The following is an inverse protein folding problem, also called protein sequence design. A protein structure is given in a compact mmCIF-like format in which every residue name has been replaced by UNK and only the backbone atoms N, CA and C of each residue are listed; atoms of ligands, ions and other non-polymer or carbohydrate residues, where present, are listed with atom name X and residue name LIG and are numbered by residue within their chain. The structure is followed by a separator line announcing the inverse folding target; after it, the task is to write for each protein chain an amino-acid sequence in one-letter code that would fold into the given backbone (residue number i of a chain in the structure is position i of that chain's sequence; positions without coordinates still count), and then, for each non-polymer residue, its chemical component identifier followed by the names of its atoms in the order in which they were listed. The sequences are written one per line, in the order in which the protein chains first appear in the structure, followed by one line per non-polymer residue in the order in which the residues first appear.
data_IF_037252160586
#
_entry.id   IF_037252160586
#
_cell.length_a   1.000
_cell.length_b   1.000
_cell.length_c   1.000
_cell.angle_alpha   90.00
_cell.angle_beta   90.00
_cell.angle_gamma   90.00
#
_symmetry.space_group_name_H-M   'P 1'
#
loop_
_entity.id
_entity.type
_entity.pdbx_description
1 polymer ?
#
# COMPACT_ATOMS: atom_id res chain seq x y z
N UNK A 1 -13.04 9.45 8.90
CA UNK A 1 -11.74 10.34 8.46
C UNK A 1 -11.14 11.07 9.69
N UNK A 2 -12.10 11.72 10.55
CA UNK A 2 -11.53 11.89 12.45
C UNK A 2 -10.54 11.29 13.06
N UNK A 3 -11.13 9.79 13.06
CA UNK A 3 -10.39 8.82 14.28
C UNK A 3 -8.57 8.49 13.21
N UNK A 4 -8.33 8.64 11.96
CA UNK A 4 -7.49 8.40 11.24
C UNK A 4 -6.42 9.67 11.43
N UNK A 5 -7.39 10.64 11.07
CA UNK A 5 -6.50 11.83 11.27
C UNK A 5 -5.69 11.70 12.75
N UNK A 6 -6.81 11.38 13.94
CA UNK A 6 -6.22 11.57 15.33
C UNK A 6 -4.84 10.57 15.36
N UNK A 7 -5.20 9.31 15.19
CA UNK A 7 -3.79 8.19 14.82
C UNK A 7 -2.86 8.93 14.48
N UNK A 8 -2.93 9.17 13.08
CA UNK A 8 -1.62 10.24 12.44
C UNK A 8 -1.15 11.01 13.24
N UNK A 9 -1.93 12.38 14.18
CA UNK A 9 -1.53 12.99 15.24
C UNK A 9 -0.73 12.62 16.38
N UNK A 10 -1.47 11.50 16.97
CA UNK A 10 -1.16 10.68 17.95
C UNK A 10 0.11 10.19 17.56
N UNK A 11 0.35 8.90 16.60
CA UNK A 11 2.02 8.64 16.07
C UNK A 11 2.90 9.58 15.84
N UNK A 12 2.76 11.18 15.54
CA UNK A 12 3.27 12.04 15.56
C UNK A 12 3.79 12.61 16.73
N UNK A 13 3.01 13.06 17.65
CA UNK A 13 3.45 12.68 19.13
C UNK A 13 4.12 12.04 19.93
N UNK A 14 3.87 10.50 19.53
CA UNK A 14 5.19 9.48 19.74
C UNK A 14 6.68 9.65 19.31
N UNK A 15 6.16 10.30 18.20
CA UNK A 15 7.95 10.31 17.02
C UNK A 15 8.55 11.43 17.87
N UNK A 16 8.21 12.75 19.17
CA UNK A 16 8.59 13.72 18.98
C UNK A 16 8.82 15.24 18.29
N UNK A 17 7.31 15.15 17.76
CA UNK A 17 7.08 15.80 16.64
C UNK A 17 8.26 15.60 15.20
N UNK A 18 9.11 14.52 15.16
CA UNK A 18 9.80 13.89 14.17
C UNK A 18 11.33 14.20 15.47
N UNK A 19 11.63 14.95 15.94
CA UNK A 19 12.62 14.72 17.18
C UNK A 19 13.70 13.84 16.98
N UNK A 20 12.40 12.53 17.64
CA UNK A 20 13.28 11.17 17.72
C UNK A 20 13.65 10.85 16.50
N UNK A 21 13.00 11.01 15.14
CA UNK A 21 13.34 10.30 13.91
C UNK A 21 14.93 11.27 13.44
N UNK A 22 14.61 12.76 13.44
CA UNK A 22 16.19 13.51 13.57
C UNK A 22 17.16 12.28 14.56
N UNK A 23 16.72 12.13 15.71
CA UNK A 23 17.99 11.34 16.65
C UNK A 23 18.32 10.24 15.99
N UNK A 24 17.43 9.39 15.53
CA UNK A 24 17.85 8.15 15.23
C UNK A 24 19.01 8.40 13.65
N UNK A 25 18.19 9.46 12.86
CA UNK A 25 19.05 9.53 11.82
C UNK A 25 20.18 10.23 12.08
N UNK A 26 20.68 10.50 12.77
CA UNK A 26 22.12 10.94 13.38
C UNK A 26 23.04 10.05 13.25
N UNK A 27 22.06 9.06 14.66
CA UNK A 27 23.01 7.77 15.25
C UNK A 27 22.94 7.02 14.00
N UNK A 28 22.31 6.58 13.19
CA UNK A 28 22.07 5.45 12.08
C UNK A 28 21.86 6.29 10.69
N UNK A 29 23.08 7.11 10.56
CA UNK A 29 22.83 7.87 8.67
C UNK A 29 22.76 6.69 7.47
N UNK A 30 22.91 6.09 7.81
CA UNK A 30 22.77 4.16 6.86
C UNK A 30 21.20 4.00 7.01
N UNK A 31 21.05 3.94 7.82
CA UNK A 31 19.57 3.24 7.98
C UNK A 31 18.36 3.82 6.95
N UNK A 32 17.59 3.46 6.17
CA UNK A 32 16.53 4.13 5.44
C UNK A 32 15.05 4.20 6.35
N UNK A 33 14.94 3.65 7.23
CA UNK A 33 13.99 3.77 7.84
C UNK A 33 13.39 4.08 8.55
N UNK A 34 14.30 5.62 9.49
CA UNK A 34 14.16 7.22 10.24
C UNK A 34 13.81 7.97 9.02
N UNK A 35 13.59 7.91 7.47
CA UNK A 35 13.76 8.79 6.65
C UNK A 35 12.14 8.11 6.50
N UNK A 36 11.79 7.03 5.66
CA UNK A 36 10.32 5.85 5.59
C UNK A 36 9.38 6.65 6.22
N UNK A 37 9.71 6.29 7.65
CA UNK A 37 8.45 6.75 8.91
C UNK A 37 8.59 8.20 8.64
N UNK A 38 9.30 9.10 8.81
CA UNK A 38 9.46 10.75 8.30
C UNK A 38 8.45 10.97 7.39
N UNK A 39 9.00 10.14 6.04
CA UNK A 39 7.97 10.52 4.76
C UNK A 39 6.74 10.28 4.74
N UNK A 40 5.92 9.46 5.80
CA UNK A 40 4.18 8.91 5.93
C UNK A 40 4.47 10.25 6.48
N UNK A 41 4.73 11.06 7.47
CA UNK A 41 3.96 12.07 8.03
C UNK A 41 4.23 13.51 7.14
N UNK A 42 5.43 13.40 6.18
CA UNK A 42 5.69 15.11 5.74
C UNK A 42 4.34 14.18 4.23
N UNK A 43 3.78 13.60 4.28
CA UNK A 43 2.94 13.13 3.48
C UNK A 43 1.96 14.27 3.75
N UNK A 44 1.24 13.74 5.15
CA UNK A 44 0.33 14.78 5.81
C UNK A 44 0.79 16.30 5.75
N UNK A 45 1.50 16.59 5.48
CA UNK A 45 2.10 17.80 5.77
C UNK A 45 2.71 18.13 7.35
N UNK A 46 3.05 17.06 8.24
CA UNK A 46 3.54 17.33 9.48
C UNK A 46 5.49 17.41 9.31
N UNK A 47 5.96 18.23 9.66
CA UNK A 47 7.41 19.03 8.89
C UNK A 47 8.15 19.19 9.85
N UNK A 48 9.72 18.80 9.84
CA UNK A 48 10.42 18.95 11.41
C UNK A 48 11.48 19.59 10.63
N UNK A 49 11.73 20.75 10.57
CA UNK A 49 12.78 21.93 10.08
C UNK A 49 14.26 20.94 10.11
N UNK A 50 14.41 20.34 11.46
CA UNK A 50 15.99 20.12 11.64
C UNK A 50 16.24 18.62 11.13
N UNK A 51 15.01 17.75 10.69
CA UNK A 51 14.94 16.46 10.19
C UNK A 51 15.29 16.50 8.55
N UNK A 52 14.77 17.65 7.67
CA UNK A 52 15.24 17.92 6.76
C UNK A 52 16.50 18.57 6.59
N UNK A 53 16.83 19.29 7.37
CA UNK A 53 17.89 20.25 7.29
C UNK A 53 19.10 19.02 7.25
N UNK A 54 19.16 17.91 8.18
CA UNK A 54 19.79 16.72 8.04
C UNK A 54 19.96 15.67 6.65
N UNK A 55 18.73 15.33 6.52
CA UNK A 55 18.12 14.66 5.44
C UNK A 55 19.09 15.14 4.05
N UNK A 56 18.14 16.56 3.83
CA UNK A 56 19.05 17.05 1.95
C UNK A 56 20.39 16.86 2.13
N UNK A 57 21.95 16.77 2.85
CA UNK A 57 22.99 16.52 2.52
C UNK A 57 23.30 15.38 2.32
N UNK A 58 22.64 14.32 3.38
CA UNK A 58 22.10 12.92 3.34
C UNK A 58 21.62 11.94 2.08
N UNK A 59 20.42 12.55 1.54
CA UNK A 59 20.15 11.76 0.79
C UNK A 59 20.74 11.64 -1.08
N UNK A 60 21.78 13.12 -0.68
CA UNK A 60 22.59 13.91 -1.53
C UNK A 60 24.29 12.58 -2.10
N UNK A 61 24.34 11.96 -1.16
CA UNK A 61 25.80 10.94 -0.83
C UNK A 61 25.55 10.15 -1.67
N UNK A 62 26.82 9.77 -1.91
CA UNK A 62 26.79 8.02 -2.65
C UNK A 62 26.04 6.97 -2.16
N UNK A 63 26.73 6.82 -0.75
CA UNK A 63 26.37 6.45 0.52
C UNK A 63 24.84 5.87 0.05
N UNK A 64 24.18 6.90 -0.15
CA UNK A 64 22.86 6.69 -0.09
C UNK A 64 22.24 6.04 -1.25
N UNK A 65 22.94 6.53 -2.51
CA UNK A 65 22.41 6.20 -4.30
C UNK A 65 23.15 5.13 -3.91
N UNK A 66 23.65 4.35 -3.71
CA UNK A 66 24.36 2.72 -3.88
C UNK A 66 24.08 2.12 -2.41
N UNK A 67 23.21 2.51 -1.25
CA UNK A 67 22.23 1.31 -0.18
C UNK A 67 21.61 0.53 -0.98
N UNK A 68 22.28 -0.99 -0.98
CA UNK A 68 22.09 -2.58 -1.42
C UNK A 68 20.93 -2.57 -0.43
N UNK A 69 20.10 -2.92 -1.10
CA UNK A 69 18.90 -3.10 -0.70
C UNK A 69 17.49 -3.84 -2.01
N UNK A 70 16.68 -4.86 -1.72
CA UNK A 70 16.04 -5.17 -2.56
C UNK A 70 15.38 -4.12 -3.43
N UNK A 71 14.92 -4.53 -5.05
CA UNK A 71 14.06 -3.14 -5.72
C UNK A 71 12.98 -3.12 -5.04
N UNK A 72 12.01 -3.60 -4.81
CA UNK A 72 10.83 -3.10 -4.12
C UNK A 72 11.02 -1.96 -2.83
N UNK A 73 11.66 -2.46 -2.07
CA UNK A 73 12.47 -1.66 -0.76
C UNK A 73 12.63 -0.11 -1.24
N UNK A 74 13.86 -0.32 -2.30
CA UNK A 74 14.28 0.85 -3.07
C UNK A 74 13.06 1.86 -3.58
N UNK A 75 12.35 1.37 -4.34
CA UNK A 75 11.16 1.41 -4.49
C UNK A 75 10.62 2.84 -3.35
N UNK A 76 10.31 2.24 -2.18
CA UNK A 76 9.73 2.67 -1.15
C UNK A 76 10.59 4.19 -0.48
N UNK A 77 11.72 3.92 -0.87
CA UNK A 77 12.87 5.01 -0.54
C UNK A 77 12.17 6.22 -1.72
N UNK A 78 12.26 5.50 -2.90
CA UNK A 78 12.14 6.71 -3.81
C UNK A 78 10.66 7.61 -3.76
N UNK A 79 9.65 6.58 -3.46
CA UNK A 79 8.47 7.23 -2.38
C UNK A 79 8.30 8.16 -1.62
N UNK A 80 9.10 7.68 -0.80
CA UNK A 80 9.77 8.70 0.54
C UNK A 80 10.17 9.97 0.13
N UNK A 81 11.44 10.04 -0.97
CA UNK A 81 12.21 10.76 -1.20
C UNK A 81 10.61 12.03 -1.86
N UNK A 82 10.01 11.53 -2.80
CA UNK A 82 8.70 12.01 -3.28
C UNK A 82 7.71 12.43 -2.03
N UNK A 83 7.34 12.47 -0.96
CA UNK A 83 6.75 12.69 -0.24
C UNK A 83 7.35 13.41 1.07
N UNK A 84 8.90 13.69 1.04
CA UNK A 84 9.34 14.72 1.80
C UNK A 84 9.62 15.39 0.54
N UNK A 85 9.77 15.55 -0.55
CA UNK A 85 9.82 16.68 -1.56
C UNK A 85 10.92 17.23 -2.25
N UNK A 86 12.20 16.16 -2.00
CA UNK A 86 13.16 16.05 -2.40
C UNK A 86 13.85 15.26 -4.20
N UNK A 87 14.70 15.61 -4.40
CA UNK A 87 14.68 15.15 -5.52
C UNK A 87 15.58 13.42 -5.58
N UNK A 88 14.90 12.45 -6.07
CA UNK A 88 14.41 10.83 -6.01
C UNK A 88 15.92 10.56 -6.27
N UNK A 89 16.91 10.03 -5.60
CA UNK A 89 17.98 9.74 -5.98
C UNK A 89 18.15 9.05 -7.26
N UNK A 90 17.63 8.22 -7.95
CA UNK A 90 17.51 7.28 -8.75
C UNK A 90 16.04 7.30 -9.39
N UNK A 91 15.76 6.76 -10.86
CA UNK A 91 14.60 6.88 -11.56
C UNK A 91 13.60 5.23 -10.99
N UNK A 92 12.62 5.95 -11.05
CA UNK A 92 11.67 5.11 -10.48
C UNK A 92 11.26 3.79 -11.19
N UNK A 93 11.69 4.28 -12.80
CA UNK A 93 11.01 2.98 -13.60
C UNK A 93 12.18 2.07 -14.16
N UNK A 94 13.13 2.43 -13.76
CA UNK A 94 14.65 1.91 -13.58
C UNK A 94 14.93 0.84 -12.62
N UNK A 95 14.33 1.13 -11.26
CA UNK A 95 14.09 0.48 -10.22
C UNK A 95 13.04 -0.93 -10.28
N UNK A 96 11.97 0.13 -10.61
CA UNK A 96 10.51 -0.88 -10.93
C UNK A 96 11.35 -2.17 -12.05
N UNK A 97 11.82 -1.70 -13.04
CA UNK A 97 11.95 -2.94 -13.67
C UNK A 97 13.20 -4.09 -13.16
N UNK A 98 13.75 -4.15 -11.90
CA UNK A 98 14.46 -5.34 -11.46
C UNK A 98 13.21 -5.39 -10.34
N UNK A 99 12.53 -5.50 -10.18
CA UNK A 99 11.50 -6.28 -9.36
C UNK A 99 10.89 -7.19 -9.90
N UNK A 100 10.47 -8.44 -9.08
CA UNK A 100 9.31 -9.32 -9.52
C UNK A 100 8.09 -9.35 -10.29
N UNK A 101 7.56 -8.25 -10.07
CA UNK A 101 6.56 -7.70 -10.46
C UNK A 101 6.94 -7.23 -11.64
N UNK A 102 7.89 -5.81 -11.53
CA UNK A 102 8.50 -4.71 -13.08
C UNK A 102 8.55 -5.83 -14.19
N UNK A 103 9.60 -7.13 -13.70
CA UNK A 103 9.87 -7.98 -14.86
C UNK A 103 8.81 -9.04 -15.22
N UNK A 104 7.20 -8.89 -14.55
CA UNK A 104 6.62 -9.73 -15.02
C UNK A 104 6.78 -11.24 -14.70
N UNK A 105 6.94 -11.24 -13.97
CA UNK A 105 7.68 -12.67 -13.11
C UNK A 105 6.95 -14.16 -13.70
N UNK A 106 6.96 -14.67 -14.04
CA UNK A 106 6.13 -16.21 -14.11
C UNK A 106 4.68 -16.67 -12.33
N UNK A 107 3.72 -16.09 -13.07
CA UNK A 107 2.51 -16.04 -11.80
C UNK A 107 2.64 -17.57 -11.10
N UNK A 108 2.80 -18.70 -11.66
CA UNK A 108 2.93 -19.92 -11.03
C UNK A 108 4.46 -19.69 -9.98
N UNK A 109 5.06 -19.08 -9.87
CA UNK A 109 6.26 -19.07 -8.81
C UNK A 109 5.80 -17.38 -7.84
N UNK A 110 4.21 -17.13 -7.53
CA UNK A 110 3.60 -16.67 -6.76
C UNK A 110 4.39 -17.51 -5.24
N UNK A 111 5.23 -17.03 -4.23
CA UNK A 111 5.32 -17.86 -2.85
C UNK A 111 5.22 -16.47 -1.65
N UNK A 112 4.71 -16.49 -0.39
CA UNK A 112 4.83 -15.43 0.07
C UNK A 112 5.89 -13.88 0.28
N UNK A 113 6.95 -14.47 0.25
CA UNK A 113 7.86 -13.31 -0.15
C UNK A 113 7.79 -12.54 -1.13
N UNK A 114 7.71 -13.01 -2.29
CA UNK A 114 6.88 -12.79 -3.91
C UNK A 114 5.70 -11.81 -3.63
N UNK A 115 4.70 -12.17 -2.73
CA UNK A 115 3.35 -11.78 -3.64
C UNK A 115 3.59 -10.50 -1.65
N UNK A 116 4.55 -10.55 -0.73
CA UNK A 116 4.82 -9.19 0.12
C UNK A 116 5.61 -7.87 -0.62
N UNK A 117 6.66 -8.38 -1.58
CA UNK A 117 7.72 -7.89 -2.36
C UNK A 117 6.36 -7.65 -3.41
N UNK A 118 5.58 -7.66 -4.05
CA UNK A 118 4.47 -7.34 -5.43
C UNK A 118 3.49 -6.45 -4.37
N UNK A 119 2.77 -6.35 -3.24
CA UNK A 119 2.04 -5.55 -2.79
C UNK A 119 2.99 -4.36 -2.46
N UNK A 120 4.20 -4.60 -1.89
CA UNK A 120 4.46 -2.80 -1.85
C UNK A 120 5.10 -2.34 -2.71
N UNK A 121 5.67 -3.30 -4.17
CA UNK A 121 5.68 -2.28 -5.39
C UNK A 121 4.62 -1.30 -5.53
N UNK A 122 3.35 -2.31 -5.70
CA UNK A 122 2.38 -1.32 -6.02
C UNK A 122 2.06 -0.29 -5.23
N UNK A 123 2.17 -0.57 -3.98
CA UNK A 123 2.05 0.54 -2.66
C UNK A 123 2.56 1.49 -3.14
N UNK A 124 3.82 1.36 -3.31
CA UNK A 124 5.40 2.58 -3.27
C UNK A 124 4.96 3.07 -4.67
N UNK A 125 3.99 2.38 -5.77
CA UNK A 125 4.22 2.99 -7.01
C UNK A 125 2.99 4.06 -6.95
N UNK A 126 2.03 3.56 -6.34
CA UNK A 126 0.58 4.10 -6.73
C UNK A 126 0.09 5.43 -5.51
N UNK A 127 1.63 5.31 -4.47
CA UNK A 127 1.57 6.59 -3.34
C UNK A 127 0.52 5.77 -2.54
N UNK A 128 0.30 4.47 -1.87
CA UNK A 128 -0.57 3.72 -1.21
C UNK A 128 -2.09 3.84 -1.82
N UNK A 129 -1.87 4.18 -3.08
CA UNK A 129 -3.27 3.69 -3.75
C UNK A 129 -4.10 5.72 -3.92
N UNK A 130 -2.86 6.28 -4.22
CA UNK A 130 -3.48 7.99 -3.75
C UNK A 130 -3.02 8.47 -5.35
N UNK A 131 -2.21 7.38 -5.97
CA UNK A 131 -1.94 8.03 -7.56
C UNK A 131 -2.03 6.44 -8.33
N UNK A 132 -3.04 5.90 -8.30
CA UNK A 132 -3.43 4.54 -9.56
C UNK A 132 -3.16 4.68 -10.79
N UNK A 133 -2.91 6.28 -11.44
CA UNK A 133 -2.54 6.20 -13.19
C UNK A 133 -1.02 5.75 -13.18
N UNK A 134 -0.83 5.72 -12.14
CA UNK A 134 1.10 5.71 -12.06
C UNK A 134 1.60 3.98 -12.36
N UNK A 135 0.77 3.57 -12.39
CA UNK A 135 0.84 2.14 -12.73
C UNK A 135 1.20 1.63 -14.24
N UNK A 136 2.13 1.23 -14.91
CA UNK A 136 1.82 0.76 -16.28
C UNK A 136 0.70 -0.16 -16.78
N UNK A 137 0.18 -0.25 -17.57
CA UNK A 137 -0.57 -0.52 -18.10
C UNK A 137 -0.26 -2.60 -18.08
N UNK A 138 1.30 -2.42 -18.80
CA UNK A 138 1.08 -3.99 -18.48
C UNK A 138 1.18 -4.71 -17.58
N UNK A 139 1.55 -3.76 -16.33
CA UNK A 139 1.60 -4.22 -14.84
C UNK A 139 0.29 -4.15 -14.62
N UNK A 140 -0.82 -3.71 -15.03
CA UNK A 140 -2.41 -3.31 -14.59
C UNK A 140 -3.37 -4.81 -15.37
N UNK A 141 -2.62 -5.16 -16.40
CA UNK A 141 -3.34 -6.21 -17.16
C UNK A 141 -2.78 -7.76 -16.73
N UNK A 142 -1.57 -7.72 -16.51
CA UNK A 142 -0.93 -8.62 -15.45
C UNK A 142 -1.64 -9.34 -13.78
N UNK A 143 -1.60 -8.14 -13.26
CA UNK A 143 -1.89 -8.18 -12.09
C UNK A 143 -3.85 -8.45 -11.92
N UNK A 144 -4.37 -7.84 -12.76
CA UNK A 144 -6.06 -8.17 -13.00
C UNK A 144 -6.20 -9.37 -13.57
N UNK A 145 -5.27 -9.99 -14.35
CA UNK A 145 -4.87 -11.55 -14.58
C UNK A 145 -5.20 -12.91 -13.51
N UNK A 146 -4.38 -12.15 -12.66
CA UNK A 146 -3.67 -13.10 -11.71
C UNK A 146 -3.94 -13.20 -10.02
N UNK A 147 -4.33 -11.94 -9.99
CA UNK A 147 -5.00 -11.30 -8.34
C UNK A 147 -5.77 -12.63 -7.87
N UNK A 148 -7.07 -12.30 -8.50
CA UNK A 148 -7.90 -13.30 -8.48
C UNK A 148 -7.23 -15.17 -7.97
N UNK A 149 -6.37 -15.57 -8.45
CA UNK A 149 -6.00 -16.65 -8.26
C UNK A 149 -4.88 -16.84 -7.23
N UNK A 150 -4.28 -16.23 -6.95
CA UNK A 150 -3.30 -15.36 -5.43
C UNK A 150 -4.23 -15.82 -4.49
N UNK A 151 -5.37 -14.32 -4.47
CA UNK A 151 -6.38 -14.15 -3.83
C UNK A 151 -6.85 -15.62 -3.14
N UNK A 152 -7.15 -16.42 -4.14
CA UNK A 152 -7.97 -17.76 -4.05
C UNK A 152 -6.97 -18.89 -2.99
N UNK A 153 -5.49 -18.60 -3.47
CA UNK A 153 -4.30 -19.55 -2.85
C UNK A 153 -3.91 -19.15 -1.60
N UNK A 154 -4.00 -17.42 -1.34
CA UNK A 154 -4.14 -17.07 0.15
C UNK A 154 -5.30 -17.29 1.04
N UNK A 155 -6.28 -17.82 0.42
CA UNK A 155 -7.76 -18.02 1.10
C UNK A 155 -6.91 -19.13 1.60
N UNK A 156 -7.43 -20.26 0.59
CA UNK A 156 -7.29 -21.56 0.98
C UNK A 156 -5.94 -22.13 1.83
N UNK A 157 -4.75 -21.53 2.15
CA UNK A 157 -3.84 -21.61 2.66
C UNK A 157 -3.80 -20.80 4.17
N UNK A 158 -4.66 -19.99 4.27
CA UNK A 158 -5.28 -18.79 5.78
C UNK A 158 -4.05 -18.05 5.61
N UNK A 159 -3.52 -17.43 5.00
CA UNK A 159 -2.65 -16.18 4.62
C UNK A 159 -3.52 -14.92 4.70
N UNK A 160 -4.26 -14.74 5.96
CA UNK A 160 -5.17 -13.38 5.50
C UNK A 160 -4.78 -12.21 5.54
N UNK A 161 -3.38 -11.73 6.12
CA UNK A 161 -2.74 -10.65 5.92
C UNK A 161 -2.71 -10.61 4.16
N UNK A 162 -1.71 -11.55 3.78
CA UNK A 162 -1.23 -11.51 2.39
C UNK A 162 -2.38 -11.13 1.58
N UNK A 163 -3.35 -12.06 2.19
CA UNK A 163 -5.50 -11.74 1.32
C UNK A 163 -5.47 -10.36 1.43
N UNK A 164 -5.42 -9.75 2.71
CA UNK A 164 -5.89 -8.50 2.75
C UNK A 164 -4.84 -6.97 1.94
N UNK A 165 -3.79 -7.63 1.79
CA UNK A 165 -2.71 -7.30 0.88
C UNK A 165 -3.41 -6.95 -0.54
N UNK A 166 -3.78 -8.23 -0.98
CA UNK A 166 -3.78 -8.66 -2.60
C UNK A 166 -4.93 -7.53 -2.74
N UNK A 167 -5.62 -7.21 -1.53
CA UNK A 167 -7.06 -6.73 -1.85
C UNK A 167 -7.13 -5.22 -1.73
N UNK A 168 -5.69 -4.84 -0.86
CA UNK A 168 -5.31 -3.07 -0.81
C UNK A 168 -4.97 -3.34 -2.40
N UNK A 169 -3.71 -4.22 -3.05
CA UNK A 169 -3.22 -4.25 -4.53
C UNK A 169 -4.81 -3.47 -5.19
N UNK A 170 -5.52 -4.56 -5.38
CA UNK A 170 -6.89 -4.18 -6.31
C UNK A 170 -7.66 -3.10 -5.96
N UNK A 171 -7.97 -2.52 -4.85
CA UNK A 171 -7.90 -0.85 -4.58
C UNK A 171 -7.29 -0.08 -5.33
N UNK A 172 -6.24 -0.33 -5.37
CA UNK A 172 -4.80 0.62 -5.52
C UNK A 172 -4.53 0.27 -6.95
N UNK A 173 -5.16 -0.49 -8.40
CA UNK A 173 -5.50 -0.37 -9.52
C UNK A 173 -5.97 0.93 -10.22
N UNK A 174 -5.58 1.57 -11.73
CA UNK A 174 -6.43 2.13 -12.02
C UNK A 174 -7.76 1.69 -12.54
N UNK A 175 -8.98 2.77 -12.19
CA UNK A 175 -10.54 2.32 -12.54
C UNK A 175 -10.74 1.38 -11.29
N UNK A 176 -11.82 0.59 -11.58
CA UNK A 176 -12.31 -0.38 -10.26
C UNK A 176 -12.10 -1.41 -10.24
N UNK A 177 -12.02 -1.81 -8.67
CA UNK A 177 -11.28 -3.41 -8.42
C UNK A 177 -12.01 -4.18 -8.64
N UNK A 178 -12.09 -5.63 -9.33
CA UNK A 178 -12.67 -6.74 -9.85
C UNK A 178 -13.87 -6.96 -8.94
N UNK A 179 -15.76 -6.70 -8.81
CA UNK A 179 -16.01 -7.04 -8.37
C UNK A 179 -15.90 -8.58 -7.50
N UNK A 180 -16.09 -9.28 -9.02
CA UNK A 180 -16.00 -11.10 -8.39
C UNK A 180 -14.64 -11.12 -7.14
N UNK A 181 -13.68 -10.69 -7.34
CA UNK A 181 -12.71 -10.76 -6.51
C UNK A 181 -12.99 -10.07 -5.12
N UNK A 182 -13.60 -8.67 -4.76
CA UNK A 182 -14.25 -8.45 -3.84
C UNK A 182 -15.53 -9.47 -2.98
N UNK A 183 -16.12 -9.87 -3.74
CA UNK A 183 -17.27 -10.73 -3.26
C UNK A 183 -17.32 -11.79 -2.95
N UNK A 184 -15.37 -12.75 -3.37
CA UNK A 184 -15.47 -14.01 -3.11
C UNK A 184 -14.31 -13.77 -1.86
N UNK A 185 -13.11 -12.67 -1.45
CA UNK A 185 -12.84 -12.49 -0.40
C UNK A 185 -13.41 -11.73 0.57
N UNK A 186 -14.05 -10.58 0.54
CA UNK A 186 -14.91 -10.19 1.89
C UNK A 186 -15.42 -10.90 2.90
N UNK A 187 -16.32 -11.43 2.24
CA UNK A 187 -16.81 -12.41 3.48
C UNK A 187 -16.43 -13.79 3.87
N UNK A 188 -14.83 -14.17 3.32
CA UNK A 188 -14.22 -15.03 4.29
C UNK A 188 -13.08 -13.91 5.26
N UNK A 189 -13.12 -12.95 5.12
CA UNK A 189 -12.22 -12.34 5.81
C UNK A 189 -12.99 -11.12 7.20
N UNK A 190 -14.53 -11.28 6.96
CA UNK A 190 -15.51 -11.01 7.59
C UNK A 190 -15.71 -12.13 8.40
N UNK A 191 -15.57 -13.53 7.96
CA UNK A 191 -15.70 -14.67 8.81
C UNK A 191 -14.24 -14.91 10.03
N UNK A 192 -13.22 -14.55 9.31
CA UNK A 192 -11.87 -14.93 10.30
C UNK A 192 -11.58 -13.47 11.32
N UNK A 193 -12.52 -12.49 11.20
CA UNK A 193 -12.35 -11.45 11.89
C UNK A 193 -13.02 -11.57 13.38
N UNK A 194 -12.23 -11.25 14.26
CA UNK A 194 -12.33 -11.67 15.57
C UNK A 194 -13.71 -10.59 16.10
N UNK A 195 -14.36 -10.94 17.07
CA UNK A 195 -15.15 -9.42 17.49
C UNK A 195 -14.67 -8.65 18.05
N UNK A 196 -13.68 -8.45 18.64
CA UNK A 196 -12.88 -7.32 19.06
C UNK A 196 -12.09 -6.93 17.87
N UNK A 197 -12.60 -6.74 16.18
CA UNK A 197 -12.14 -6.43 15.17
C UNK A 197 -11.00 -6.78 14.68
N UNK A 198 -9.51 -7.52 15.70
CA UNK A 198 -8.50 -8.48 14.94
C UNK A 198 -8.85 -9.38 14.00
N UNK A 199 -8.17 -9.24 12.96
CA UNK A 199 -7.42 -10.18 11.99
C UNK A 199 -6.63 -10.73 12.30
N UNK A 200 -6.50 -12.09 12.50
CA UNK A 200 -5.02 -12.84 12.65
C UNK A 200 -4.28 -12.85 11.44
N UNK A 201 -2.83 -13.12 11.39
CA UNK A 201 -2.62 -13.04 10.35
C UNK A 201 -2.33 -14.45 9.19
N UNK A 202 -2.20 -15.21 10.24
CA UNK A 202 -2.25 -16.50 9.22
C UNK A 202 -3.08 -17.64 9.90
N UNK A 203 -3.29 -18.53 9.64
CA UNK A 203 -3.86 -20.07 10.17
C UNK A 203 -5.32 -19.90 10.48
N UNK A 204 -6.07 -20.54 11.23
CA UNK A 204 -7.11 -21.01 12.19
C UNK A 204 -7.46 -20.16 12.96
N UNK A 205 -8.50 -19.26 12.61
CA UNK A 205 -9.02 -18.36 13.86
C UNK A 205 -8.48 -19.01 15.03
N UNK A 206 -8.56 -18.01 15.90
CA UNK A 206 -8.89 -18.92 17.67
C UNK A 206 -10.29 -18.68 17.45
N UNK A 207 -10.80 -19.52 18.44
CA UNK A 207 -11.88 -20.15 19.08
C UNK A 207 -12.12 -19.64 20.40
N UNK A 208 -13.60 -18.97 20.63
CA UNK A 208 -13.30 -18.51 22.23
C UNK A 208 -13.87 -20.22 23.28
N UNK A 209 -13.59 -19.77 24.74
CA UNK A 209 -12.75 -18.55 25.43
C UNK A 209 -11.21 -18.81 25.19
N UNK A 210 -10.52 -17.29 25.12
CA UNK A 210 -8.89 -17.14 24.89
C UNK A 210 -9.10 -16.03 25.65
N UNK A 211 -8.21 -16.41 26.43
CA UNK A 211 -7.47 -15.15 27.47
C UNK A 211 -6.68 -13.69 26.91
N UNK A 212 -6.42 -13.72 25.50
CA UNK A 212 -6.05 -12.98 24.78
C UNK A 212 -6.16 -13.36 23.22
N UNK A 213 -6.90 -13.49 22.48
CA UNK A 213 -6.92 -14.70 21.42
C UNK A 213 -6.22 -14.00 20.51
N UNK A 214 -5.61 -12.82 20.56
CA UNK A 214 -5.34 -12.24 19.23
C UNK A 214 -3.87 -10.89 20.21
N UNK A 215 -2.49 -11.21 21.01
CA UNK A 215 -2.03 -10.05 21.10
C UNK A 215 -1.89 -9.37 20.32
N UNK A 216 -1.99 -7.52 20.76
CA UNK A 216 -1.61 -6.43 19.74
C UNK A 216 -0.72 -7.20 18.60
N UNK A 217 0.21 -7.19 19.38
CA UNK A 217 2.15 -7.53 17.88
C UNK A 217 1.79 -8.54 17.27
N UNK A 218 0.89 -9.44 17.24
CA UNK A 218 0.33 -10.56 16.72
C UNK A 218 -0.18 -10.25 15.56
N UNK A 219 -1.23 -8.84 15.31
CA UNK A 219 -2.46 -9.08 14.75
C UNK A 219 -2.21 -7.87 13.89
N UNK A 220 -1.44 -6.62 14.71
CA UNK A 220 -1.81 -5.34 14.36
C UNK A 220 -1.87 -5.24 12.75
N UNK A 221 -0.86 -5.70 11.95
CA UNK A 221 -0.34 -5.57 10.48
C UNK A 221 -1.31 -6.03 9.81
N UNK A 222 -2.10 -7.58 10.05
CA UNK A 222 -3.20 -8.06 9.13
C UNK A 222 -4.21 -7.22 9.78
N UNK A 223 -4.79 -6.73 10.69
CA UNK A 223 -5.51 -5.86 10.96
C UNK A 223 -6.36 -4.00 10.33
N UNK A 224 -4.25 -3.77 10.29
CA UNK A 224 -4.30 -2.64 9.96
C UNK A 224 -4.69 -2.45 7.76
N UNK A 225 -4.09 -4.08 7.56
CA UNK A 225 -4.03 -4.16 6.30
C UNK A 225 -5.18 -3.88 5.53
N UNK A 226 -5.95 -4.87 6.48
CA UNK A 226 -7.34 -4.97 6.20
C UNK A 226 -8.46 -3.73 6.12
N UNK A 227 -8.49 -3.24 7.43
CA UNK A 227 -8.47 -1.44 7.52
C UNK A 227 -8.43 -0.96 5.91
N UNK A 228 -6.85 -0.68 5.59
CA UNK A 228 -6.15 -0.60 4.54
C UNK A 228 -7.14 -0.68 3.48
N UNK A 229 -7.52 -2.73 3.19
CA UNK A 229 -8.16 -2.24 1.67
C UNK A 229 -9.28 -2.47 1.51
N UNK A 230 -10.41 -2.04 2.66
CA UNK A 230 -11.27 -1.50 2.76
C UNK A 230 -11.52 -0.18 2.44
N UNK A 231 -11.20 0.36 2.82
CA UNK A 231 -10.60 1.81 2.87
C UNK A 231 -10.65 2.00 1.06
N UNK A 232 -9.57 1.44 0.16
CA UNK A 232 -9.40 1.10 -0.71
C UNK A 232 -10.27 0.69 -1.96
N UNK A 233 -11.31 -0.51 -1.45
CA UNK A 233 -12.33 -0.96 -2.27
C UNK A 233 -13.25 -0.15 -2.27
N UNK A 234 -13.76 0.39 -1.08
CA UNK A 234 -14.61 1.96 -0.97
C UNK A 234 -14.49 2.59 -1.89
N UNK A 235 -13.45 3.35 -2.01
CA UNK A 235 -13.01 4.31 -2.76
C UNK A 235 -12.96 3.71 -4.48
N UNK A 236 -12.53 3.01 -4.71
CA UNK A 236 -12.34 2.26 -6.09
C UNK A 236 -13.91 2.23 -6.45
N UNK A 237 -15.08 1.25 -5.84
CA UNK A 237 -16.08 1.27 -5.49
C UNK A 237 -17.02 2.27 -6.49
N UNK A 238 -16.92 3.50 -5.68
CA UNK A 238 -16.93 4.65 -5.61
C UNK A 238 -16.89 5.38 -6.86
N UNK A 239 -15.93 5.66 -7.14
CA UNK A 239 -15.18 6.20 -8.41
C UNK A 239 -16.21 5.60 -9.44
N UNK A 240 -16.35 4.18 -9.46
CA UNK A 240 -17.55 3.88 -10.47
C UNK A 240 -19.00 4.51 -10.82
N UNK A 241 -19.51 4.71 -9.18
CA UNK A 241 -20.69 5.28 -9.43
C UNK A 241 -20.81 6.70 -10.22
N UNK A 242 -19.82 7.88 -10.14
CA UNK A 242 -19.68 8.90 -10.67
C UNK A 242 -19.39 8.89 -12.10
N UNK A 243 -18.75 7.68 -12.14
CA UNK A 243 -18.38 7.71 -13.83
C UNK A 243 -19.75 6.99 -14.79
N UNK A 244 -20.93 5.95 -13.68
CA UNK A 244 -21.97 5.42 -14.55
C UNK A 244 -23.21 6.69 -14.35
N UNK A 245 -22.76 7.87 -13.24
CA UNK A 245 -24.37 8.73 -13.68
C UNK A 245 -23.85 9.68 -14.49
N UNK A 246 -22.46 9.87 -15.00
CA UNK A 246 -22.61 10.94 -16.15
C UNK A 246 -22.29 10.44 -17.87
N UNK A 247 -23.00 9.25 -17.61
CA UNK A 247 -22.56 8.35 -19.02
C UNK A 247 -24.35 8.60 -19.55
N UNK A 248 -25.30 8.82 -19.25
CA UNK A 248 -26.74 8.59 -19.23
C UNK A 248 -27.37 9.88 -19.75
N UNK A 249 -27.07 10.79 -20.29
CA UNK A 249 -27.90 11.92 -21.24
C UNK A 249 -26.84 12.70 -22.40
N UNK A 250 -26.80 12.15 -23.96
CA UNK A 250 -26.31 12.79 -24.75
C UNK A 250 -28.08 12.90 -25.61
N UNK A 251 -28.51 14.23 -25.44
CA UNK A 251 -29.60 14.43 -26.23
C UNK A 251 -29.56 14.10 -27.67
N UNK A 252 -30.38 13.40 -28.02
CA UNK A 252 -30.10 12.96 -29.08
C UNK A 252 -30.29 14.79 -30.20
N UNK A 253 -29.25 14.47 -31.14
CA UNK A 253 -29.11 15.46 -32.65
C UNK A 253 -30.28 14.83 -33.23
N UNK A 254 -31.45 15.55 -33.64
CA UNK A 254 -32.29 14.95 -34.88
C UNK A 254 -31.67 15.41 -36.33
N UNK A 255 -31.57 14.61 -37.13
CA UNK A 255 -30.97 15.24 -38.40
C UNK A 255 -32.40 15.52 -39.23
N UNK A 256 -32.77 16.78 -39.57
CA UNK A 256 -33.59 17.09 -40.67
C UNK A 256 -33.10 16.47 -41.85
N UNK A 257 -33.37 15.78 -42.49
CA UNK A 257 -33.27 16.17 -44.01
C UNK A 257 -34.04 16.51 -44.86
N UNK A 258 -33.61 17.27 -46.00
CA UNK A 258 -34.18 17.81 -47.33
C UNK A 258 -34.78 17.07 -48.20
#
# INVERSE_FOLDING_TARGET
HERAGDLVAYAWEQVHEGALLLELLRAEPFAAYPYEIYAAFAGYGLRHEGFEALARPLTATRAWAHTEQHANRQLGLVNSERRVGVVTHTDAGGVLSRTWLGGLSEPWMFEGPSGYALTHTVFHLTDWGRMPDRVPEKIDGYLRTWLPAWADGCLESGQWDLTGELLAVAGSLPGPAPVELLDAVWPVLADVQHPTGCVPETGVPVQDPAPDPYPFIDCYHSTLVTAFAAALSLRSLRGNGERGETGGAAPGRERRTA
#
